data_IF_065824306909
#
_entry.id   IF_065824306909
#
_cell.length_a   1.000
_cell.length_b   1.000
_cell.length_c   1.000
_cell.angle_alpha   90.00
_cell.angle_beta   90.00
_cell.angle_gamma   90.00
#
_symmetry.space_group_name_H-M   'P 1'
#
loop_
_entity.id
_entity.type
_entity.pdbx_description
1 polymer ?
#
# COMPACT_ATOMS: atom_id res chain seq x y z
N UNK A 1 30.93 -1.89 -30.82
CA UNK A 1 31.75 -1.92 -29.98
C UNK A 1 31.23 -3.01 -28.93
N UNK A 2 31.84 -4.52 -28.50
CA UNK A 2 31.16 -5.15 -27.24
C UNK A 2 31.47 -4.86 -25.80
N UNK A 3 30.85 -4.94 -24.91
CA UNK A 3 31.74 -4.73 -23.32
C UNK A 3 32.25 -5.38 -23.42
N UNK A 4 32.92 -6.60 -23.50
CA UNK A 4 34.02 -6.80 -23.27
C UNK A 4 35.45 -6.33 -23.87
N UNK A 5 35.31 -5.97 -25.30
CA UNK A 5 35.83 -5.30 -25.92
C UNK A 5 36.41 -3.97 -25.48
N UNK A 6 35.36 -2.91 -24.52
CA UNK A 6 35.65 -1.82 -23.78
C UNK A 6 36.20 -1.93 -22.37
N UNK A 7 36.33 -2.76 -21.69
CA UNK A 7 36.70 -3.37 -20.30
C UNK A 7 38.27 -3.54 -21.16
N UNK A 8 38.51 -4.31 -21.82
CA UNK A 8 39.70 -4.57 -22.15
C UNK A 8 40.67 -3.46 -22.44
N UNK A 9 39.79 -2.45 -23.30
CA UNK A 9 40.27 -0.99 -23.95
C UNK A 9 40.96 -0.32 -22.72
N UNK A 10 39.85 -0.33 -21.85
CA UNK A 10 39.27 0.90 -21.00
C UNK A 10 39.97 0.63 -19.89
N UNK A 11 40.30 -0.52 -18.76
CA UNK A 11 40.71 -1.27 -18.01
C UNK A 11 41.89 -1.75 -17.75
N UNK A 12 42.27 -2.38 -19.15
CA UNK A 12 43.16 -3.04 -19.54
C UNK A 12 43.12 -4.43 -19.15
N UNK A 13 41.93 -5.20 -19.08
CA UNK A 13 41.94 -6.50 -18.32
C UNK A 13 41.58 -7.38 -19.50
N UNK A 14 42.16 -8.47 -18.86
CA UNK A 14 42.10 -9.77 -19.74
C UNK A 14 40.57 -10.25 -20.91
N UNK A 15 40.97 -10.46 -22.10
CA UNK A 15 39.57 -10.36 -22.74
C UNK A 15 38.66 -11.20 -21.94
N UNK A 16 38.65 -12.65 -21.82
CA UNK A 16 38.68 -13.02 -20.82
C UNK A 16 37.63 -13.14 -19.59
N UNK A 17 38.65 -12.08 -19.13
CA UNK A 17 37.89 -11.22 -17.60
C UNK A 17 36.39 -10.37 -18.00
N UNK A 18 36.69 -9.35 -19.61
CA UNK A 18 35.76 -8.59 -19.85
C UNK A 18 34.02 -9.69 -20.01
N UNK A 19 34.45 -11.08 -20.64
CA UNK A 19 33.34 -12.35 -21.30
C UNK A 19 32.63 -12.39 -19.76
N UNK A 20 33.59 -12.70 -18.64
CA UNK A 20 32.42 -12.96 -17.29
C UNK A 20 31.57 -11.80 -16.96
N UNK A 21 31.88 -10.46 -17.59
CA UNK A 21 30.47 -9.55 -17.23
C UNK A 21 29.95 -8.97 -18.58
N UNK A 22 28.43 -9.62 -18.47
CA UNK A 22 27.34 -9.67 -19.39
C UNK A 22 26.33 -8.79 -18.79
N UNK A 23 26.41 -7.51 -19.73
CA UNK A 23 24.91 -6.64 -19.90
C UNK A 23 23.94 -7.53 -20.31
N UNK A 24 23.18 -8.02 -19.83
CA UNK A 24 21.74 -8.31 -19.83
C UNK A 24 20.77 -7.48 -20.22
N UNK A 25 19.81 -7.70 -21.57
CA UNK A 25 18.62 -6.95 -21.35
C UNK A 25 17.41 -7.71 -20.15
N UNK A 26 16.98 -7.04 -18.75
CA UNK A 26 16.30 -7.31 -18.13
C UNK A 26 14.92 -7.00 -18.71
N UNK A 27 14.56 -5.66 -19.47
CA UNK A 27 13.12 -5.76 -19.88
C UNK A 27 12.85 -4.78 -21.07
N UNK A 28 12.04 -5.27 -21.77
CA UNK A 28 11.11 -4.11 -22.55
C UNK A 28 10.01 -3.52 -22.46
N UNK A 29 10.08 -2.39 -22.41
CA UNK A 29 8.51 -1.77 -22.02
C UNK A 29 7.89 -1.16 -23.42
N UNK A 30 6.85 -1.22 -23.82
CA UNK A 30 6.15 -0.80 -24.77
C UNK A 30 5.73 0.50 -24.59
N UNK A 31 5.33 1.31 -22.92
CA UNK A 31 4.99 2.86 -22.53
C UNK A 31 5.60 2.83 -20.95
N UNK A 32 5.88 3.80 -21.11
CA UNK A 32 7.05 4.01 -19.79
C UNK A 32 6.55 5.52 -19.33
N UNK A 33 6.20 6.02 -17.90
CA UNK A 33 5.93 6.83 -17.27
C UNK A 33 7.04 7.46 -16.36
N UNK A 34 8.09 8.07 -17.04
CA UNK A 34 9.26 8.63 -16.07
C UNK A 34 8.86 9.86 -15.60
N UNK A 35 8.89 9.66 -13.69
CA UNK A 35 9.10 10.87 -12.86
C UNK A 35 9.73 11.35 -12.43
N UNK A 36 10.75 10.66 -11.28
CA UNK A 36 12.20 11.19 -11.26
C UNK A 36 12.52 9.85 -10.76
N UNK A 37 14.66 10.09 -10.17
CA UNK A 37 15.21 9.20 -9.70
C UNK A 37 14.48 8.16 -9.38
N UNK A 38 14.68 6.76 -9.39
CA UNK A 38 13.79 5.54 -8.46
C UNK A 38 12.44 5.98 -8.72
N UNK A 39 12.03 6.62 -9.49
CA UNK A 39 10.34 6.49 -9.46
C UNK A 39 9.78 6.48 -10.98
N UNK A 40 9.39 5.31 -11.47
CA UNK A 40 8.39 4.92 -12.56
C UNK A 40 7.50 4.17 -12.28
N UNK A 41 6.71 4.05 -13.88
CA UNK A 41 5.81 2.93 -13.96
C UNK A 41 6.21 2.65 -15.80
N UNK A 42 6.31 1.33 -15.96
CA UNK A 42 6.18 0.82 -17.11
C UNK A 42 5.56 -0.53 -17.51
N UNK A 43 5.03 -0.47 -18.58
CA UNK A 43 4.43 -1.48 -19.37
C UNK A 43 5.02 -2.45 -19.97
N UNK A 44 5.81 -3.42 -19.55
CA UNK A 44 6.42 -4.25 -19.64
C UNK A 44 5.86 -5.51 -20.69
N UNK A 45 6.81 -5.73 -21.77
CA UNK A 45 6.04 -6.68 -22.94
C UNK A 45 7.34 -7.99 -22.93
N UNK A 46 8.22 -7.49 -22.67
CA UNK A 46 9.21 -8.82 -22.35
C UNK A 46 10.08 -8.78 -20.64
N UNK A 47 10.30 -9.68 -20.53
CA UNK A 47 10.86 -9.67 -19.42
C UNK A 47 12.11 -10.90 -19.40
N UNK A 48 13.58 -10.56 -19.54
CA UNK A 48 14.39 -11.42 -19.23
C UNK A 48 14.16 -12.10 -20.75
N UNK A 49 13.80 -11.84 -21.94
CA UNK A 49 13.58 -12.38 -22.98
C UNK A 49 12.70 -13.21 -23.20
N UNK A 50 11.51 -13.22 -22.05
CA UNK A 50 10.05 -13.78 -22.11
C UNK A 50 9.07 -12.84 -22.70
N UNK A 51 8.33 -12.75 -23.38
CA UNK A 51 7.25 -12.16 -23.54
C UNK A 51 6.17 -12.56 -22.96
N UNK A 52 5.51 -11.06 -22.36
CA UNK A 52 4.48 -10.93 -21.14
C UNK A 52 3.17 -10.34 -21.54
N UNK A 53 3.49 -9.83 -22.73
CA UNK A 53 1.82 -9.30 -23.71
C UNK A 53 1.36 -10.46 -24.76
N UNK A 54 1.64 -11.48 -24.23
CA UNK A 54 0.78 -12.79 -24.86
C UNK A 54 -0.63 -13.35 -24.75
N UNK A 55 -1.47 -13.50 -25.36
CA UNK A 55 -2.77 -13.94 -24.66
C UNK A 55 -3.60 -12.89 -24.94
N UNK A 56 -3.70 -11.20 -25.85
CA UNK A 56 -4.85 -10.47 -25.42
C UNK A 56 -3.89 -9.75 -24.56
N UNK A 57 -3.30 -9.51 -23.85
CA UNK A 57 -2.57 -9.18 -23.06
C UNK A 57 -1.81 -7.98 -22.79
N UNK A 58 -1.78 -6.76 -22.85
CA UNK A 58 -1.57 -5.56 -23.01
C UNK A 58 0.14 -5.15 -22.27
N UNK A 59 0.51 -6.56 -21.41
CA UNK A 59 1.62 -6.42 -20.56
C UNK A 59 1.98 -6.24 -19.46
N UNK A 60 3.14 -6.02 -18.64
CA UNK A 60 2.57 -6.35 -17.32
C UNK A 60 2.97 -4.57 -16.57
N UNK A 61 2.49 -4.23 -15.42
CA UNK A 61 2.90 -3.09 -14.62
C UNK A 61 4.26 -3.42 -13.91
N UNK A 62 5.64 -3.08 -14.32
CA UNK A 62 6.19 -2.31 -13.58
C UNK A 62 6.34 -1.47 -13.01
N UNK A 63 6.28 -1.33 -11.78
CA UNK A 63 6.72 0.50 -10.59
C UNK A 63 7.68 0.07 -9.97
N UNK A 64 8.50 1.36 -9.71
CA UNK A 64 9.42 1.21 -8.73
C UNK A 64 9.39 2.66 -8.27
N UNK A 65 9.05 2.94 -7.23
CA UNK A 65 9.26 4.09 -6.11
C UNK A 65 8.00 4.73 -6.16
N UNK A 66 6.94 3.82 -6.16
CA UNK A 66 5.11 4.26 -6.26
C UNK A 66 4.48 3.31 -5.45
N UNK A 67 4.09 3.75 -4.49
CA UNK A 67 3.22 3.17 -3.40
C UNK A 67 2.82 1.69 -3.24
N UNK A 68 2.31 0.95 -4.79
CA UNK A 68 2.20 -0.34 -5.39
C UNK A 68 2.26 -1.58 -4.55
N UNK A 69 3.46 -1.50 -4.13
CA UNK A 69 4.15 -2.64 -3.59
C UNK A 69 4.81 -2.65 -2.05
N UNK A 70 4.39 -1.51 -1.58
CA UNK A 70 5.24 -1.19 -0.34
C UNK A 70 4.39 -2.53 0.49
N UNK A 71 4.86 -3.21 1.76
CA UNK A 71 4.37 -3.79 2.19
C UNK A 71 3.45 -3.59 3.79
N UNK A 72 3.86 -1.88 3.66
CA UNK A 72 2.43 -1.33 4.08
C UNK A 72 0.83 -0.59 3.76
N UNK A 73 0.62 -0.84 2.35
CA UNK A 73 -0.41 -0.86 1.70
C UNK A 73 -1.00 -1.80 1.78
N UNK A 74 -2.52 -1.38 2.15
CA UNK A 74 -3.43 -2.60 1.56
C UNK A 74 -3.30 -3.41 0.57
N UNK A 75 -3.72 -4.50 0.69
CA UNK A 75 -3.77 -5.66 -0.89
C UNK A 75 -4.83 -4.58 -1.76
N UNK A 76 -5.87 -4.50 -0.99
CA UNK A 76 -6.85 -4.15 -2.24
C UNK A 76 -5.98 -2.74 -2.69
N UNK A 77 -5.60 -1.64 -2.08
CA UNK A 77 -5.19 -0.59 -2.97
C UNK A 77 -3.96 -1.31 -3.37
N UNK A 78 -2.91 -1.36 -3.49
CA UNK A 78 -2.06 -2.38 -4.70
C UNK A 78 -2.19 -2.65 -5.39
N UNK A 79 -4.12 -3.41 -5.41
CA UNK A 79 -4.61 -4.10 -6.69
C UNK A 79 -4.86 -3.12 -7.70
N UNK A 80 -6.05 -2.22 -6.78
CA UNK A 80 -6.74 -1.02 -7.80
C UNK A 80 -5.39 0.25 -8.54
N UNK A 81 -4.60 0.22 -7.47
CA UNK A 81 -3.50 1.40 -8.11
C UNK A 81 -2.96 1.08 -9.37
N UNK A 82 -2.32 -0.89 -8.89
CA UNK A 82 -1.61 -1.43 -10.79
C UNK A 82 -2.75 -1.17 -11.47
N UNK A 83 -3.64 -1.79 -11.54
CA UNK A 83 -5.25 -1.96 -12.39
C UNK A 83 -4.66 -0.06 -13.00
N UNK A 84 -5.11 0.91 -12.33
CA UNK A 84 -5.47 2.49 -12.62
C UNK A 84 -3.86 2.72 -13.22
N UNK A 85 -2.88 2.35 -13.17
CA UNK A 85 -1.74 2.37 -13.83
C UNK A 85 -1.87 1.26 -15.40
N UNK A 86 -1.91 0.58 -15.21
CA UNK A 86 -2.11 -0.29 -16.72
C UNK A 86 -2.80 0.87 -17.50
N UNK A 87 -4.44 0.96 -17.01
CA UNK A 87 -5.45 2.25 -17.48
C UNK A 87 -4.43 3.06 -18.26
N UNK A 88 -3.70 4.02 -17.13
CA UNK A 88 -3.17 4.68 -18.03
C UNK A 88 -2.20 4.78 -18.82
N UNK A 89 -1.51 3.55 -18.83
CA UNK A 89 -0.30 3.20 -19.59
C UNK A 89 -0.88 2.71 -21.11
N UNK A 90 -2.26 2.04 -21.15
CA UNK A 90 -2.72 1.80 -22.43
C UNK A 90 -3.70 2.74 -22.96
N UNK A 91 -3.23 4.19 -22.57
CA UNK A 91 -3.92 5.55 -23.07
C UNK A 91 -5.45 5.81 -22.47
N UNK A 92 -5.97 4.86 -21.43
CA UNK A 92 -7.38 6.04 -20.99
C UNK A 92 -7.14 6.95 -20.75
N UNK A 93 -8.53 7.78 -21.07
CA UNK A 93 -8.87 9.08 -21.33
C UNK A 93 -8.64 9.43 -19.40
N UNK A 94 -8.71 10.76 -19.21
CA UNK A 94 -8.76 11.33 -17.91
C UNK A 94 -9.70 10.68 -16.90
N UNK A 95 -11.24 11.16 -17.62
CA UNK A 95 -12.49 11.14 -17.55
C UNK A 95 -12.89 9.73 -17.24
N UNK A 96 -12.59 8.94 -17.89
CA UNK A 96 -12.51 7.15 -17.52
C UNK A 96 -11.81 7.24 -16.28
N UNK A 97 -10.66 7.30 -15.85
CA UNK A 97 -9.95 6.88 -14.73
C UNK A 97 -10.36 7.79 -13.22
N UNK A 98 -11.05 9.27 -13.47
CA UNK A 98 -11.68 9.72 -12.52
C UNK A 98 -12.89 8.91 -12.07
N UNK A 99 -13.76 8.44 -12.89
CA UNK A 99 -14.77 7.47 -12.70
C UNK A 99 -14.25 6.00 -11.96
N UNK A 100 -13.38 5.51 -12.78
CA UNK A 100 -12.82 4.22 -11.58
C UNK A 100 -12.29 4.75 -9.97
N UNK A 101 -11.68 6.00 -9.75
CA UNK A 101 -11.40 6.88 -8.97
C UNK A 101 -12.94 6.46 -7.58
N UNK A 102 -13.74 7.39 -8.47
CA UNK A 102 -15.36 7.83 -8.10
C UNK A 102 -15.67 6.02 -7.55
N UNK A 103 -15.82 5.09 -8.21
CA UNK A 103 -16.15 3.76 -8.38
C UNK A 103 -15.48 3.13 -6.96
N UNK A 104 -13.96 3.26 -6.88
CA UNK A 104 -13.81 2.31 -6.09
C UNK A 104 -13.76 3.22 -4.83
N UNK A 105 -13.64 4.46 -4.22
CA UNK A 105 -13.67 5.21 -3.18
C UNK A 105 -15.38 4.80 -2.46
N UNK A 106 -15.92 4.44 -3.71
CA UNK A 106 -17.31 4.15 -3.00
C UNK A 106 -17.39 2.68 -2.63
N UNK A 107 -16.46 1.63 -3.34
CA UNK A 107 -16.89 0.70 -2.83
C UNK A 107 -15.98 0.18 -1.78
N UNK A 108 -14.94 1.18 -1.27
CA UNK A 108 -13.84 0.99 -0.04
C UNK A 108 -14.47 1.90 0.87
N UNK A 109 -15.58 2.51 0.84
CA UNK A 109 -16.63 3.76 2.01
C UNK A 109 -17.24 1.93 2.32
N UNK A 110 -18.10 1.39 1.90
CA UNK A 110 -18.90 0.53 2.21
C UNK A 110 -18.06 -0.76 2.93
N UNK A 111 -16.76 -1.15 3.03
CA UNK A 111 -15.98 -2.40 3.38
C UNK A 111 -16.11 -2.09 5.07
N UNK A 112 -16.51 -2.62 5.96
CA UNK A 112 -16.16 -3.05 7.19
C UNK A 112 -14.89 -2.14 7.84
N UNK A 113 -14.95 -1.54 8.91
CA UNK A 113 -13.95 -0.89 9.46
C UNK A 113 -12.43 -1.85 9.30
N UNK A 114 -13.03 -3.37 9.81
CA UNK A 114 -11.04 -3.65 10.08
C UNK A 114 -10.96 -4.08 8.91
N UNK A 115 -11.20 -4.13 7.35
CA UNK A 115 -11.21 -4.40 6.14
C UNK A 115 -10.15 -3.04 5.87
N UNK A 116 -10.49 -1.89 6.36
CA UNK A 116 -9.88 -0.70 5.62
C UNK A 116 -8.42 -0.44 6.69
N UNK A 117 -7.87 -1.60 7.25
CA UNK A 117 -6.22 -1.26 7.89
C UNK A 117 -5.67 -1.23 7.30
N UNK A 118 -4.46 -0.79 7.73
CA UNK A 118 -2.84 -0.96 7.26
C UNK A 118 -2.10 -2.34 7.70
N UNK A 119 -1.77 -2.61 6.92
CA UNK A 119 -0.68 -3.82 7.41
C UNK A 119 0.70 -3.16 7.88
N UNK A 120 1.31 -4.07 9.08
CA UNK A 120 2.31 -3.14 10.02
C UNK A 120 3.08 -4.45 10.88
N UNK A 121 4.03 -4.65 9.94
CA UNK A 121 4.98 -5.67 11.36
C UNK A 121 5.24 -4.72 12.38
N UNK A 122 5.24 -5.85 13.75
CA UNK A 122 5.34 -5.57 14.99
C UNK A 122 6.65 -5.91 15.37
N UNK A 123 7.36 -5.15 16.14
CA UNK A 123 8.57 -5.47 16.91
C UNK A 123 8.93 -4.82 18.44
N UNK A 124 9.86 -5.50 19.37
CA UNK A 124 9.88 -4.82 20.53
C UNK A 124 8.48 -5.01 21.41
N UNK A 125 7.47 -5.89 21.02
CA UNK A 125 6.00 -5.33 21.76
C UNK A 125 6.41 -5.67 23.28
N UNK A 126 7.27 -6.78 23.71
CA UNK A 126 7.65 -6.89 25.17
C UNK A 126 8.49 -6.14 25.80
N UNK A 127 9.59 -5.47 25.12
CA UNK A 127 9.80 -3.95 25.38
C UNK A 127 9.24 -3.18 25.69
N UNK A 128 8.41 -2.50 24.75
CA UNK A 128 7.57 -1.54 25.05
C UNK A 128 6.31 -1.61 26.11
N UNK A 129 5.47 -3.12 26.37
CA UNK A 129 4.88 -3.17 27.44
C UNK A 129 5.57 -2.97 28.60
N UNK A 130 6.43 -3.80 28.44
CA UNK A 130 7.31 -3.65 30.41
C UNK A 130 7.80 -1.95 30.44
N UNK A 131 7.84 -1.74 29.37
CA UNK A 131 8.04 -0.20 29.79
C UNK A 131 7.02 0.99 29.88
N UNK A 132 5.94 0.61 29.47
CA UNK A 132 4.52 1.26 29.78
C UNK A 132 4.08 0.94 31.31
N UNK A 133 4.36 -0.21 31.70
CA UNK A 133 4.30 -0.65 32.77
C UNK A 133 4.87 0.22 34.08
N UNK A 134 6.05 0.12 33.83
CA UNK A 134 6.63 0.51 34.44
C UNK A 134 7.22 2.22 34.90
N UNK A 135 7.08 2.81 33.81
CA UNK A 135 7.04 3.96 33.55
C UNK A 135 5.45 5.32 33.09
N UNK A 136 4.71 4.34 33.21
CA UNK A 136 3.26 4.89 32.76
C UNK A 136 3.16 5.06 30.77
N UNK A 137 2.74 5.92 30.15
CA UNK A 137 2.46 6.54 29.13
C UNK A 137 3.54 6.04 28.66
N UNK A 138 4.06 4.99 27.77
CA UNK A 138 5.17 5.18 26.72
C UNK A 138 5.34 5.67 25.52
N UNK A 139 6.22 6.56 25.11
CA UNK A 139 6.69 7.03 23.74
C UNK A 139 6.73 5.57 22.64
N UNK A 140 6.03 5.05 22.14
CA UNK A 140 6.07 3.70 21.34
C UNK A 140 5.37 3.95 19.75
N UNK A 141 5.85 3.11 18.84
CA UNK A 141 5.01 3.60 17.52
C UNK A 141 3.45 2.86 17.84
N UNK A 142 2.81 3.86 16.89
CA UNK A 142 1.59 3.62 16.94
C UNK A 142 0.88 2.25 16.82
N UNK A 143 2.06 1.57 15.38
CA UNK A 143 1.14 0.11 15.26
C UNK A 143 1.86 -1.13 16.31
N UNK A 144 2.53 -0.55 16.99
CA UNK A 144 3.21 -1.53 18.63
C UNK A 144 1.97 -1.45 19.82
N UNK A 145 1.52 0.08 20.05
CA UNK A 145 0.33 0.24 21.10
C UNK A 145 -0.34 -0.35 20.00
N UNK A 146 -1.10 -0.50 19.19
CA UNK A 146 -2.68 -0.72 17.92
C UNK A 146 -2.07 -2.72 18.56
N UNK A 147 -0.67 -3.36 18.39
CA UNK A 147 -0.77 -4.55 18.83
C UNK A 147 -0.99 -4.90 20.28
N UNK A 148 -0.73 -3.89 21.13
CA UNK A 148 -1.11 -3.77 22.60
C UNK A 148 -2.58 -3.85 23.00
N UNK A 149 -3.25 -3.34 22.38
CA UNK A 149 -4.49 -2.95 22.62
C UNK A 149 -4.96 -4.54 22.00
N UNK A 150 -4.63 -4.95 20.95
CA UNK A 150 -5.56 -5.92 20.57
C UNK A 150 -5.24 -6.90 21.63
N UNK A 151 -4.51 -7.12 22.46
CA UNK A 151 -3.53 -8.20 23.51
C UNK A 151 -4.07 -8.24 24.71
N UNK A 152 -4.61 -6.89 24.96
CA UNK A 152 -5.49 -6.14 26.34
C UNK A 152 -6.92 -6.91 25.97
N UNK A 153 -7.55 -6.58 24.56
CA UNK A 153 -8.74 -6.47 24.25
C UNK A 153 -9.21 -7.56 24.45
N UNK A 154 -7.99 -8.78 23.96
CA UNK A 154 -8.43 -10.25 23.64
C UNK A 154 -8.84 -10.40 25.15
N UNK A 155 -7.70 -10.51 26.26
CA UNK A 155 -7.65 -10.67 27.32
C UNK A 155 -9.34 -10.28 28.41
N UNK A 156 -9.82 -8.63 28.05
CA UNK A 156 -10.47 -8.35 28.63
C UNK A 156 -12.02 -8.85 28.18
N UNK A 157 -12.02 -9.09 27.09
CA UNK A 157 -13.25 -10.18 26.37
C UNK A 157 -13.26 -11.92 26.65
N UNK A 158 -12.34 -12.09 27.41
CA UNK A 158 -12.07 -13.36 27.72
C UNK A 158 -11.54 -14.42 26.01
N UNK A 159 -11.46 -13.99 25.60
CA UNK A 159 -11.25 -14.80 23.91
C UNK A 159 -10.25 -15.32 24.16
N UNK A 160 -9.82 -16.85 24.37
CA UNK A 160 -9.25 -17.83 24.14
C UNK A 160 -8.82 -18.23 22.91
N UNK A 161 -9.51 -17.81 21.68
CA UNK A 161 -9.39 -18.14 20.62
C UNK A 161 -8.60 -17.75 19.57
N UNK A 162 -8.56 -16.18 19.87
CA UNK A 162 -8.09 -15.39 18.92
C UNK A 162 -6.15 -15.76 19.05
N UNK A 163 -5.80 -15.15 18.01
CA UNK A 163 -4.01 -15.39 18.33
C UNK A 163 -3.60 -14.17 19.03
N UNK A 164 -2.87 -13.99 19.84
CA UNK A 164 -2.47 -13.22 20.37
C UNK A 164 -1.25 -12.16 19.55
N UNK A 165 -0.65 -11.15 19.77
CA UNK A 165 0.31 -10.50 18.48
C UNK A 165 1.58 -10.40 19.46
N UNK A 166 2.78 -11.20 18.32
CA UNK A 166 3.44 -11.23 19.61
C UNK A 166 4.71 -10.57 18.16
N UNK A 167 5.84 -10.53 18.65
CA UNK A 167 7.36 -9.78 18.20
C UNK A 167 7.46 -10.42 16.75
N UNK A 168 7.68 -10.03 15.41
CA UNK A 168 7.73 -10.11 13.98
C UNK A 168 6.59 -10.57 13.41
N UNK A 169 5.20 -10.39 13.89
CA UNK A 169 4.08 -10.83 12.96
C UNK A 169 3.42 -9.45 12.26
N UNK A 170 3.04 -9.85 11.36
CA UNK A 170 2.25 -8.65 10.63
C UNK A 170 0.96 -8.69 11.36
N UNK A 171 0.56 -7.56 11.33
CA UNK A 171 -0.70 -7.33 11.79
C UNK A 171 -1.43 -6.01 11.05
N UNK A 172 -3.17 -6.29 10.93
CA UNK A 172 -4.08 -4.90 10.24
C UNK A 172 -4.22 -4.17 11.01
N UNK A 173 -3.41 -2.81 11.05
CA UNK A 173 -3.86 -1.40 12.13
C UNK A 173 -4.98 -0.94 11.85
N UNK A 174 -5.97 -0.53 11.86
CA UNK A 174 -7.05 0.19 12.11
C UNK A 174 -7.25 1.18 13.06
N UNK A 175 -7.51 2.47 12.55
CA UNK A 175 -7.73 3.55 13.53
C UNK A 175 -9.34 3.40 14.31
N UNK A 176 -9.14 3.91 15.74
CA UNK A 176 -10.50 4.34 16.19
C UNK A 176 -11.10 5.87 16.39
N UNK A 177 -12.22 5.88 15.87
CA UNK A 177 -12.99 6.87 16.89
C UNK A 177 -12.33 7.31 18.23
N UNK A 178 -12.93 8.75 18.76
CA UNK A 178 -12.55 8.57 20.21
C UNK A 178 -14.08 7.69 21.11
N UNK A 179 -13.36 7.32 21.95
CA UNK A 179 -14.00 5.79 22.55
C UNK A 179 -13.25 5.63 24.46
N UNK A 180 -14.49 5.51 25.10
CA UNK A 180 -14.16 5.19 26.63
C UNK A 180 -12.55 4.51 26.67
N UNK A 181 -12.16 4.11 26.50
CA UNK A 181 -10.71 3.41 26.47
C UNK A 181 -9.91 4.10 26.16
N UNK A 182 -9.70 5.01 25.78
CA UNK A 182 -8.99 6.27 25.19
C UNK A 182 -7.91 5.53 23.85
N UNK A 183 -8.06 4.30 23.30
CA UNK A 183 -7.57 4.06 22.19
C UNK A 183 -8.08 4.87 20.70
N UNK A 184 -6.76 5.22 19.96
CA UNK A 184 -6.80 5.65 18.63
C UNK A 184 -6.58 4.55 18.11
N UNK A 185 -6.07 3.59 18.28
CA UNK A 185 -6.04 2.69 16.93
C UNK A 185 -6.24 0.85 18.06
N UNK A 186 -6.40 0.17 17.26
CA UNK A 186 -6.05 -1.01 17.34
C UNK A 186 -5.18 -1.98 16.12
N UNK A 187 -4.40 -3.17 16.94
CA UNK A 187 -4.49 -4.25 15.38
C UNK A 187 -4.75 -5.25 15.79
N UNK A 188 -4.99 -6.43 14.60
CA UNK A 188 -5.80 -7.50 14.78
C UNK A 188 -4.17 -8.45 13.99
N UNK A 189 -3.66 -9.53 14.17
CA UNK A 189 -2.76 -10.61 13.29
C UNK A 189 -3.48 -10.59 11.73
N UNK A 190 -2.61 -10.25 10.69
CA UNK A 190 -3.14 -10.65 9.37
C UNK A 190 -3.22 -12.21 8.77
N UNK A 191 -2.85 -12.86 9.75
CA UNK A 191 -3.36 -14.32 9.57
C UNK A 191 -4.83 -14.66 10.09
N UNK A 192 -5.13 -13.72 10.76
CA UNK A 192 -6.36 -13.74 11.88
C UNK A 192 -7.97 -14.10 11.01
N UNK A 193 -8.40 -15.62 10.55
CA UNK A 193 -9.07 -15.90 9.80
C UNK A 193 -10.57 -15.59 9.91
N UNK A 194 -10.69 -15.45 11.65
CA UNK A 194 -12.02 -15.63 11.99
C UNK A 194 -11.81 -14.26 13.15
N UNK A 195 -12.76 -12.64 12.64
CA UNK A 195 -12.43 -11.42 13.38
C UNK A 195 -13.11 -11.59 14.49
N UNK A 196 -12.98 -11.55 16.02
CA UNK A 196 -14.13 -12.09 17.01
C UNK A 196 -15.32 -10.66 16.89
N UNK A 197 -16.23 -10.99 17.46
CA UNK A 197 -17.30 -10.40 17.36
C UNK A 197 -16.98 -8.82 18.12
N UNK A 198 -16.21 -8.96 19.39
CA UNK A 198 -16.20 -7.43 20.24
C UNK A 198 -15.13 -6.68 19.76
N UNK A 199 -14.10 -7.16 18.53
CA UNK A 199 -13.82 -6.38 17.79
C UNK A 199 -14.06 -5.83 16.70
N UNK A 200 -14.90 -6.66 15.90
CA UNK A 200 -16.17 -6.03 14.31
C UNK A 200 -17.08 -4.96 15.48
N UNK A 201 -17.31 -4.82 16.85
CA UNK A 201 -18.18 -3.68 17.34
C UNK A 201 -17.23 -2.81 17.81
N UNK A 202 -16.05 -2.44 17.63
CA UNK A 202 -15.09 -1.54 18.01
C UNK A 202 -15.45 0.26 17.00
N UNK A 203 -15.78 1.06 17.57
CA UNK A 203 -15.60 2.16 16.81
C UNK A 203 -14.87 2.88 15.78
N UNK A 204 -14.80 1.95 14.22
CA UNK A 204 -13.72 1.97 13.56
C UNK A 204 -13.68 3.85 12.91
N UNK A 205 -12.56 4.61 12.81
CA UNK A 205 -13.03 5.88 12.55
C UNK A 205 -12.67 5.79 10.74
N UNK A 206 -13.44 5.58 9.80
CA UNK A 206 -13.62 5.43 8.62
C UNK A 206 -12.66 6.16 7.82
N UNK A 207 -13.51 7.80 8.04
CA UNK A 207 -12.99 8.59 7.22
C UNK A 207 -11.01 9.19 7.74
N UNK A 208 -10.61 9.20 8.66
CA UNK A 208 -9.09 8.54 8.85
C UNK A 208 -8.45 7.65 7.98
N UNK A 209 -9.35 6.71 8.01
CA UNK A 209 -8.71 5.04 7.37
C UNK A 209 -8.82 5.50 5.89
N UNK A 210 -10.06 6.25 5.44
CA UNK A 210 -9.92 6.46 3.75
C UNK A 210 -8.98 7.74 3.20
N UNK A 211 -9.23 8.90 4.21
CA UNK A 211 -8.05 9.77 3.75
C UNK A 211 -6.98 9.50 3.45
N UNK A 212 -6.22 8.37 4.59
CA UNK A 212 -4.92 8.04 4.95
C UNK A 212 -5.00 7.00 3.91
N UNK A 213 -5.38 6.29 3.31
CA UNK A 213 -4.75 4.84 2.53
C UNK A 213 -5.17 5.06 1.44
N UNK A 214 -6.72 5.89 0.85
CA UNK A 214 -7.12 5.94 -0.19
C UNK A 214 -6.92 7.27 -0.59
N UNK A 215 -7.16 8.46 0.02
CA UNK A 215 -7.47 9.91 -0.72
C UNK A 215 -5.51 9.92 -1.03
N UNK A 216 -4.67 9.88 -0.10
CA UNK A 216 -3.00 10.52 0.02
C UNK A 216 -2.48 9.71 -1.46
N UNK A 217 -3.19 8.71 -1.36
CA UNK A 217 -2.13 7.74 -2.58
C UNK A 217 -2.97 7.99 -3.68
N UNK A 218 -4.30 8.30 -4.09
CA UNK A 218 -4.39 8.57 -5.35
C UNK A 218 -3.63 10.16 -5.63
N UNK A 219 -4.09 10.66 -4.79
CA UNK A 219 -3.39 12.39 -4.91
C UNK A 219 -2.20 12.52 -5.18
N UNK A 220 -1.35 11.45 -4.77
CA UNK A 220 -0.25 11.00 -4.95
C UNK A 220 0.08 11.09 -6.34
N UNK A 221 -0.49 9.88 -6.82
CA UNK A 221 -0.80 9.08 -8.35
C UNK A 221 -1.31 10.68 -9.39
N UNK A 222 -2.12 11.07 -8.97
CA UNK A 222 -2.77 12.42 -10.11
C UNK A 222 -2.08 13.39 -10.00
N UNK A 223 -0.75 13.77 -8.85
CA UNK A 223 -0.05 14.98 -8.74
C UNK A 223 1.09 14.26 -9.91
N UNK A 224 1.28 13.24 -9.91
CA UNK A 224 2.91 12.42 -11.24
C UNK A 224 2.33 12.68 -12.03
N UNK A 225 0.47 12.26 -12.62
CA UNK A 225 0.39 12.76 -13.87
C UNK A 225 -0.22 14.06 -14.14
N UNK A 226 0.19 14.97 -13.09
CA UNK A 226 -0.04 16.53 -13.46
C UNK A 226 -1.48 16.47 -13.86
N UNK A 227 -2.54 15.97 -13.20
CA UNK A 227 -3.86 15.78 -13.15
C UNK A 227 -4.54 16.65 -12.04
N UNK A 228 -4.81 18.16 -11.97
CA UNK A 228 -5.20 18.57 -10.98
C UNK A 228 -6.78 18.08 -11.22
N UNK A 229 -7.03 17.95 -9.57
CA UNK A 229 -8.88 17.50 -9.68
C UNK A 229 -9.28 18.81 -8.97
N UNK A 230 -8.45 19.97 -8.83
CA UNK A 230 -8.45 21.21 -8.22
C UNK A 230 -9.94 21.44 -9.32
N UNK A 231 -9.85 21.41 -10.53
CA UNK A 231 -10.77 22.19 -11.35
C UNK A 231 -11.92 20.85 -11.30
N UNK A 232 -12.32 19.96 -10.91
CA UNK A 232 -13.07 19.51 -10.70
C UNK A 232 -13.83 19.57 -9.05
N UNK A 233 -13.36 20.51 -8.34
CA UNK A 233 -14.03 20.64 -7.01
C UNK A 233 -15.26 20.94 -6.53
N UNK A 234 -16.08 21.87 -7.95
CA UNK A 234 -17.50 21.63 -7.61
C UNK A 234 -18.48 19.83 -7.52
N UNK A 235 -17.80 19.18 -7.64
CA UNK A 235 -18.09 17.43 -7.73
C UNK A 235 -17.80 17.27 -6.14
N UNK A 236 -16.96 17.89 -6.04
CA UNK A 236 -16.70 17.16 -4.43
C UNK A 236 -17.72 17.51 -3.76
N UNK A 237 -18.32 19.21 -3.73
CA UNK A 237 -19.13 19.81 -2.48
C UNK A 237 -20.40 18.57 -3.07
N UNK A 238 -21.02 18.33 -4.31
CA UNK A 238 -21.94 18.03 -4.50
C UNK A 238 -22.04 16.62 -3.63
N UNK A 239 -20.52 15.47 -3.94
CA UNK A 239 -20.76 14.14 -2.77
C UNK A 239 -21.02 14.82 -1.21
N UNK A 240 -20.46 16.08 -0.92
CA UNK A 240 -21.03 16.02 0.65
C UNK A 240 -22.19 16.61 0.69
N UNK A 241 -23.04 17.18 -0.20
CA UNK A 241 -23.77 17.58 -0.06
C UNK A 241 -25.23 16.50 -0.58
N UNK A 242 -24.72 15.25 -1.07
CA UNK A 242 -25.20 14.09 -1.32
C UNK A 242 -25.50 13.28 -0.07
N UNK A 243 -24.44 13.84 0.98
CA UNK A 243 -24.46 12.63 2.03
C UNK A 243 -24.66 12.89 3.55
N UNK A 244 -25.00 14.19 3.55
CA UNK A 244 -25.49 15.44 4.61
C UNK A 244 -27.28 14.98 4.25
N UNK A 245 -27.86 14.22 4.65
CA UNK A 245 -29.12 14.00 4.89
C UNK A 245 -29.05 13.62 6.75
N UNK A 246 -30.11 14.50 7.06
CA UNK A 246 -29.83 14.35 8.63
C UNK A 246 -30.76 12.62 9.07
#
# INVERSE_FOLDING_TARGET
>A
ETFAAYMEKAFHCPRNMGEIIAAGREIVASKGLFITKKRYAALVIDNEGFRVDTDGKPGKVKAMGLDLKRSDTPRVMQDFMTELLLEVLTGAQKEHIVERIKEFKYEFHERPGWEKGTPKRVNNLTMYGAKEEREGKANMPGHVRAALNWNYLKKLNNDNYSQSIVDGMKTIVCKLKANPLGYTSVGYPIDESNIPKWFKDLPFDHQLMEATIVDKKIDNLLGILRWNLAEETVVNNTFNDLFSFE
#
